data_IF_260678127743
#
_entry.id   IF_260678127743
#
_cell.length_a   1.000
_cell.length_b   1.000
_cell.length_c   1.000
_cell.angle_alpha   90.00
_cell.angle_beta   90.00
_cell.angle_gamma   90.00
#
_symmetry.space_group_name_H-M   'P 1'
#
loop_
_entity.id
_entity.type
_entity.pdbx_description
1 polymer ?
#
# COMPACT_ATOMS: atom_id res chain seq x y z
N UNK A 1 49.75 -2.66 48.65
CA UNK A 1 48.74 -3.71 47.57
C UNK A 1 47.85 -2.94 46.39
N UNK A 2 48.07 -2.87 45.22
CA UNK A 2 48.53 -3.75 44.26
C UNK A 2 46.89 -4.46 43.89
N UNK A 3 45.84 -4.22 43.49
CA UNK A 3 45.31 -4.31 42.46
C UNK A 3 43.93 -3.59 41.74
N UNK A 4 44.36 -2.81 40.41
CA UNK A 4 43.69 -2.10 39.34
C UNK A 4 42.35 -1.89 39.52
N UNK A 5 41.83 -1.01 39.07
CA UNK A 5 41.88 0.11 37.74
C UNK A 5 41.11 -0.68 36.80
N UNK A 6 39.82 0.16 36.78
CA UNK A 6 39.78 1.04 34.30
C UNK A 6 38.66 2.32 35.04
N UNK A 7 38.97 3.23 34.26
CA UNK A 7 38.35 4.65 34.31
C UNK A 7 37.91 4.46 32.90
N UNK A 8 37.34 4.95 32.75
CA UNK A 8 36.79 5.84 31.36
C UNK A 8 35.75 6.77 31.40
N UNK A 9 36.25 8.28 31.07
CA UNK A 9 35.10 9.24 30.17
C UNK A 9 35.33 9.88 28.85
N UNK A 10 34.40 10.16 28.12
CA UNK A 10 34.57 10.63 27.27
C UNK A 10 34.60 10.07 25.81
N UNK A 11 34.13 10.00 24.45
CA UNK A 11 33.69 11.10 23.63
C UNK A 11 32.88 10.60 22.29
N UNK A 12 32.53 11.98 22.07
CA UNK A 12 31.26 12.16 20.44
C UNK A 12 32.02 11.00 19.47
N UNK A 13 31.16 10.44 18.82
CA UNK A 13 30.77 10.63 17.66
C UNK A 13 31.90 9.27 16.81
N UNK A 14 31.33 7.92 16.49
CA UNK A 14 31.52 7.30 15.24
C UNK A 14 30.16 6.08 14.71
N UNK A 15 29.93 7.19 13.61
CA UNK A 15 29.67 6.47 12.48
C UNK A 15 30.33 5.02 11.96
N UNK A 16 29.94 4.43 12.57
CA UNK A 16 29.69 3.03 11.30
C UNK A 16 28.85 3.12 10.05
N UNK A 17 29.22 4.08 8.95
CA UNK A 17 28.91 3.57 8.26
C UNK A 17 28.55 2.01 7.39
N UNK A 18 27.72 1.73 7.25
CA UNK A 18 27.78 0.79 6.40
C UNK A 18 27.95 1.67 5.11
N UNK A 19 29.06 1.35 4.30
CA UNK A 19 28.43 1.79 3.18
C UNK A 19 27.56 0.55 2.61
N UNK A 20 26.41 1.00 2.25
CA UNK A 20 25.63 1.34 1.25
C UNK A 20 26.66 1.13 -0.07
N UNK A 21 26.43 0.08 -0.73
CA UNK A 21 26.97 0.43 -2.42
C UNK A 21 25.65 1.50 -2.47
N UNK A 22 25.98 3.08 -2.60
CA UNK A 22 25.32 4.00 -3.62
C UNK A 22 25.84 3.18 -5.14
N UNK A 23 24.95 2.52 -5.18
CA UNK A 23 25.20 2.56 -6.97
C UNK A 23 25.15 3.90 -7.09
N UNK A 24 26.36 5.28 -7.15
CA UNK A 24 26.41 5.45 -7.93
C UNK A 24 26.68 5.03 -9.71
N UNK A 25 25.23 4.49 -10.03
CA UNK A 25 25.37 4.44 -11.28
C UNK A 25 25.27 5.74 -11.94
N UNK A 26 25.76 5.88 -12.74
CA UNK A 26 25.33 7.34 -13.64
C UNK A 26 24.43 7.88 -13.55
N UNK A 27 23.83 9.03 -13.42
CA UNK A 27 22.43 9.63 -13.03
C UNK A 27 22.14 9.85 -14.64
N UNK A 28 21.73 9.18 -14.91
CA UNK A 28 21.15 8.84 -16.29
C UNK A 28 19.51 8.48 -16.21
N UNK A 29 19.06 8.94 -15.08
CA UNK A 29 17.33 8.62 -15.02
C UNK A 29 17.07 9.97 -15.58
N UNK A 30 17.36 10.27 -16.80
CA UNK A 30 16.73 11.56 -17.96
C UNK A 30 15.04 11.40 -17.09
N UNK A 31 14.60 12.77 -16.52
CA UNK A 31 13.39 13.12 -15.74
C UNK A 31 12.09 12.65 -16.48
N UNK A 32 11.61 12.59 -15.39
CA UNK A 32 10.42 11.28 -15.45
C UNK A 32 9.10 12.45 -15.11
N UNK A 33 8.22 12.57 -16.41
CA UNK A 33 8.13 12.14 -17.42
C UNK A 33 9.52 12.80 -18.27
N UNK A 34 9.97 12.70 -19.31
CA UNK A 34 10.91 13.60 -19.71
C UNK A 34 10.40 14.60 -20.58
N UNK A 35 11.28 15.95 -20.37
CA UNK A 35 10.64 17.10 -21.00
C UNK A 35 10.57 17.09 -22.54
N UNK A 36 10.27 15.88 -22.77
CA UNK A 36 9.62 15.12 -24.50
C UNK A 36 8.38 15.25 -23.69
N UNK A 37 7.18 15.87 -24.90
CA UNK A 37 6.00 15.50 -25.13
C UNK A 37 5.58 13.70 -25.73
N UNK A 38 6.60 13.05 -25.18
CA UNK A 38 6.69 11.79 -25.88
C UNK A 38 6.99 10.60 -24.68
N UNK A 39 6.24 9.80 -24.54
CA UNK A 39 6.90 8.75 -23.66
C UNK A 39 6.40 7.67 -24.94
N UNK A 40 8.17 6.61 -25.30
CA UNK A 40 7.75 5.31 -26.11
C UNK A 40 7.18 4.52 -25.26
N UNK A 41 6.18 3.78 -25.67
CA UNK A 41 6.30 2.29 -25.68
C UNK A 41 6.36 0.94 -26.59
N UNK A 42 7.45 -0.23 -25.82
CA UNK A 42 7.14 -0.99 -26.63
C UNK A 42 6.06 -1.93 -26.28
N UNK A 43 5.55 -2.53 -27.68
CA UNK A 43 4.26 -3.19 -27.56
C UNK A 43 4.60 -4.51 -28.17
N UNK A 44 4.82 -5.22 -27.52
CA UNK A 44 5.27 -6.77 -28.47
C UNK A 44 3.97 -7.48 -28.20
N UNK A 45 2.77 -7.66 -27.48
CA UNK A 45 2.03 -8.90 -27.70
C UNK A 45 0.69 -8.93 -28.41
N UNK A 46 0.65 -8.30 -29.45
CA UNK A 46 -0.22 -8.79 -30.31
C UNK A 46 -0.14 -9.32 -31.41
N UNK A 47 1.09 -10.31 -31.48
CA UNK A 47 0.99 -11.39 -32.30
C UNK A 47 1.91 -10.99 -34.00
N UNK A 48 2.80 -9.93 -34.10
CA UNK A 48 3.50 -9.94 -35.36
C UNK A 48 4.79 -10.18 -34.31
N UNK A 49 5.65 -11.21 -34.87
CA UNK A 49 6.86 -11.91 -34.07
C UNK A 49 7.70 -10.66 -34.85
N UNK A 50 7.78 -9.65 -35.87
CA UNK A 50 8.49 -9.07 -36.55
C UNK A 50 8.24 -7.50 -36.20
N UNK A 51 8.14 -7.79 -34.84
CA UNK A 51 8.12 -5.98 -33.71
C UNK A 51 8.20 -4.84 -34.42
N UNK A 52 6.73 -4.39 -34.78
CA UNK A 52 5.96 -3.43 -35.68
C UNK A 52 6.70 -2.28 -34.38
N UNK A 53 7.31 -1.75 -34.59
CA UNK A 53 7.30 -0.25 -33.36
C UNK A 53 6.04 0.81 -33.63
N UNK A 54 5.16 0.76 -32.77
CA UNK A 54 4.49 1.89 -32.32
C UNK A 54 5.23 3.35 -31.87
N UNK A 55 5.65 3.95 -32.38
CA UNK A 55 5.65 4.96 -31.58
C UNK A 55 4.32 5.27 -31.26
N UNK A 56 4.04 5.15 -30.08
CA UNK A 56 2.44 6.67 -29.52
C UNK A 56 2.95 7.96 -29.33
N UNK A 57 2.90 8.46 -30.35
CA UNK A 57 2.65 9.93 -29.84
C UNK A 57 0.70 9.96 -29.35
N UNK A 58 0.96 10.68 -28.30
CA UNK A 58 -0.21 10.99 -28.04
C UNK A 58 -1.14 11.83 -29.14
N UNK A 59 -1.74 11.24 -30.33
CA UNK A 59 -2.38 11.75 -30.79
C UNK A 59 -4.18 11.34 -31.09
N UNK A 60 -4.55 12.49 -30.75
CA UNK A 60 -6.36 12.72 -30.90
C UNK A 60 -7.44 11.98 -29.99
N UNK A 61 -7.45 11.62 -28.95
CA UNK A 61 -8.32 12.83 -27.78
C UNK A 61 -7.80 14.19 -27.16
N UNK A 62 -8.18 15.47 -27.75
CA UNK A 62 -7.48 16.32 -27.15
C UNK A 62 -7.74 17.16 -25.80
N UNK A 63 -6.15 16.86 -24.97
CA UNK A 63 -6.03 17.23 -23.68
C UNK A 63 -4.59 17.56 -23.28
N UNK A 64 -4.56 18.27 -22.18
CA UNK A 64 -3.78 20.27 -22.50
C UNK A 64 -2.59 19.53 -22.23
N UNK A 65 -1.60 20.99 -22.22
CA UNK A 65 -0.83 20.68 -22.18
C UNK A 65 0.78 21.11 -21.26
N UNK A 66 0.29 20.24 -20.36
CA UNK A 66 1.31 20.08 -19.15
C UNK A 66 1.51 18.34 -18.73
N UNK A 67 2.82 17.80 -19.15
CA UNK A 67 3.46 16.50 -18.90
C UNK A 67 2.85 15.26 -18.32
N UNK A 68 2.05 15.60 -17.12
CA UNK A 68 0.84 14.88 -16.23
C UNK A 68 -0.12 14.37 -17.21
N UNK A 69 -0.45 14.69 -18.22
CA UNK A 69 -1.55 14.22 -18.84
C UNK A 69 -1.06 13.21 -19.78
N UNK A 70 -0.14 13.19 -20.08
CA UNK A 70 0.49 12.04 -20.68
C UNK A 70 0.72 11.03 -19.90
N UNK A 71 1.55 10.89 -18.89
CA UNK A 71 1.62 9.67 -17.75
C UNK A 71 0.41 9.27 -17.56
N UNK A 72 -1.09 10.09 -17.44
CA UNK A 72 -2.03 9.46 -16.83
C UNK A 72 -3.20 8.20 -18.12
N UNK A 73 -2.86 8.98 -19.32
CA UNK A 73 -2.82 8.19 -20.45
C UNK A 73 -2.45 6.58 -20.15
N UNK A 74 -1.18 7.10 -20.18
CA UNK A 74 -0.29 5.68 -19.88
C UNK A 74 -0.46 4.82 -18.84
N UNK A 75 -0.91 5.62 -17.92
CA UNK A 75 -1.99 4.55 -16.50
C UNK A 75 -2.44 4.40 -16.66
N UNK A 76 -3.83 4.67 -17.46
CA UNK A 76 -5.22 4.15 -18.23
C UNK A 76 -5.02 3.15 -19.01
N UNK A 77 -4.34 3.31 -19.78
CA UNK A 77 -4.29 1.83 -20.63
C UNK A 77 -3.26 0.61 -19.95
N UNK A 78 -2.52 1.04 -19.04
CA UNK A 78 -1.91 -0.10 -17.69
C UNK A 78 -3.43 -0.53 -16.78
N UNK A 79 -4.55 0.27 -16.58
CA UNK A 79 -5.24 -0.41 -15.93
C UNK A 79 -6.49 -1.05 -16.81
N UNK A 80 -6.44 -0.61 -18.34
CA UNK A 80 -6.95 -1.79 -19.36
C UNK A 80 -6.97 -2.80 -19.37
N UNK A 81 -5.21 -2.79 -19.25
CA UNK A 81 -4.75 -4.28 -19.46
C UNK A 81 -4.50 -5.51 -18.49
N UNK A 82 -4.37 -4.26 -17.28
CA UNK A 82 -4.25 -5.42 -16.01
C UNK A 82 -5.41 -5.89 -15.26
N UNK A 83 -6.29 -4.33 -15.39
CA UNK A 83 -7.52 -4.92 -14.52
C UNK A 83 -8.85 -4.85 -16.20
N UNK A 84 -8.69 -5.01 -17.23
CA UNK A 84 -9.26 -5.04 -18.20
C UNK A 84 -10.53 -6.16 -18.20
N UNK A 85 -10.86 -7.11 -17.18
CA UNK A 85 -11.59 -8.13 -17.00
C UNK A 85 -10.75 -9.45 -17.78
N UNK A 86 -10.87 -10.11 -16.32
CA UNK A 86 -10.65 -11.46 -16.71
C UNK A 86 -11.41 -12.69 -16.57
N UNK A 87 -10.82 -13.99 -17.11
CA UNK A 87 -12.28 -15.09 -17.15
C UNK A 87 -12.62 -15.25 -15.24
N UNK A 88 -11.75 -14.65 -14.33
CA UNK A 88 -12.16 -14.69 -13.09
C UNK A 88 -13.05 -13.51 -12.81
N UNK A 89 -12.58 -12.16 -12.84
CA UNK A 89 -13.31 -11.56 -12.73
C UNK A 89 -13.74 -10.36 -13.61
N UNK A 90 -14.78 -10.68 -13.95
CA UNK A 90 -15.72 -9.80 -14.99
C UNK A 90 -15.15 -8.51 -14.94
N UNK A 91 -15.30 -7.35 -16.24
CA UNK A 91 -14.33 -6.23 -15.89
C UNK A 91 -15.69 -5.27 -15.42
N UNK A 92 -16.72 -5.49 -15.02
CA UNK A 92 -17.63 -4.67 -14.04
C UNK A 92 -17.58 -5.40 -12.39
N UNK A 93 -16.20 -6.04 -12.32
CA UNK A 93 -16.55 -6.30 -10.70
C UNK A 93 -15.18 -5.69 -9.98
N UNK A 94 -14.45 -5.15 -10.48
CA UNK A 94 -13.30 -3.66 -10.00
C UNK A 94 -14.26 -3.08 -9.28
N UNK A 95 -13.75 -3.06 -7.94
CA UNK A 95 -13.98 -1.50 -7.10
C UNK A 95 -13.03 -0.18 -7.64
N UNK A 96 -13.34 0.60 -7.39
CA UNK A 96 -12.62 2.05 -7.68
C UNK A 96 -12.02 1.97 -6.76
N UNK A 97 -11.87 2.06 -5.74
CA UNK A 97 -10.63 2.35 -4.39
C UNK A 97 -9.26 0.56 -4.39
N UNK A 98 -9.71 -0.35 -5.70
CA UNK A 98 -8.66 -0.36 -5.99
C UNK A 98 -8.04 -0.46 -7.37
N UNK A 99 -9.07 0.25 -8.04
CA UNK A 99 -8.68 0.50 -9.12
C UNK A 99 -7.88 2.00 -8.96
N UNK A 100 -7.57 2.29 -7.82
CA UNK A 100 -7.76 3.87 -7.42
C UNK A 100 -5.53 3.33 -6.69
N UNK A 101 -5.84 2.19 -6.14
CA UNK A 101 -4.40 1.96 -5.76
C UNK A 101 -3.69 1.17 -6.88
N UNK A 102 -4.20 0.76 -7.60
CA UNK A 102 -3.65 0.18 -9.10
C UNK A 102 -2.81 1.28 -9.92
N UNK A 103 -3.81 2.44 -10.02
CA UNK A 103 -2.88 3.45 -10.70
C UNK A 103 -2.05 4.07 -10.37
N UNK A 104 -1.92 4.07 -8.80
CA UNK A 104 -1.02 4.48 -7.80
C UNK A 104 0.18 3.52 -8.21
N UNK A 105 0.33 2.78 -7.98
CA UNK A 105 0.90 1.42 -8.68
C UNK A 105 1.89 1.68 -9.66
N UNK A 106 0.76 1.34 -10.79
CA UNK A 106 1.72 1.55 -12.31
C UNK A 106 2.21 2.88 -12.19
N UNK A 107 1.82 4.07 -11.44
CA UNK A 107 2.43 5.59 -11.92
C UNK A 107 3.83 5.25 -11.41
N UNK A 108 3.51 4.35 -10.23
CA UNK A 108 5.15 4.34 -9.11
C UNK A 108 6.12 3.52 -10.08
N UNK A 109 6.07 2.32 -10.77
CA UNK A 109 6.55 1.59 -11.68
C UNK A 109 6.94 2.37 -13.02
N UNK A 110 6.19 3.27 -13.53
CA UNK A 110 6.32 3.89 -14.83
C UNK A 110 7.43 4.92 -14.03
N UNK A 111 7.66 5.62 -12.95
CA UNK A 111 8.69 6.43 -12.68
C UNK A 111 9.61 5.58 -12.28
N UNK A 112 9.70 4.18 -11.44
CA UNK A 112 11.11 3.65 -11.69
C UNK A 112 11.60 3.32 -12.35
N UNK A 113 10.99 3.01 -14.00
CA UNK A 113 11.15 2.66 -15.25
C UNK A 113 11.51 3.38 -16.33
N UNK A 114 11.27 4.26 -16.16
CA UNK A 114 11.01 5.79 -17.07
C UNK A 114 12.37 6.06 -17.18
N UNK A 115 12.93 6.46 -18.82
CA UNK A 115 14.14 7.38 -19.19
C UNK A 115 15.12 6.11 -19.47
N UNK A 116 14.52 4.62 -19.33
CA UNK A 116 15.59 3.45 -19.80
C UNK A 116 15.12 3.75 -21.29
N UNK A 117 16.32 2.82 -22.14
CA UNK A 117 16.89 2.55 -23.45
C UNK A 117 15.76 1.89 -23.80
N UNK A 118 14.47 1.86 -23.94
CA UNK A 118 13.32 1.08 -25.06
C UNK A 118 14.00 0.48 -26.26
N UNK A 119 13.92 1.35 -27.05
CA UNK A 119 14.58 0.97 -28.10
C UNK A 119 15.50 1.95 -28.96
N UNK A 120 16.16 1.15 -30.70
CA UNK A 120 16.86 2.01 -31.40
C UNK A 120 15.95 1.92 -32.81
N UNK A 121 15.64 3.12 -33.34
CA UNK A 121 14.63 2.90 -34.54
C UNK A 121 15.46 2.52 -36.38
N UNK A 122 15.11 2.24 -37.16
CA UNK A 122 15.62 2.26 -38.06
C UNK A 122 16.59 3.06 -38.55
N UNK A 123 16.82 4.25 -37.87
CA UNK A 123 17.86 5.03 -38.20
C UNK A 123 19.09 5.35 -37.46
N UNK A 124 18.91 4.32 -35.67
CA UNK A 124 19.69 4.01 -34.84
C UNK A 124 19.48 5.54 -33.97
N UNK A 125 18.48 5.74 -33.97
CA UNK A 125 18.08 6.82 -33.09
C UNK A 125 17.35 5.95 -31.51
N UNK A 126 18.22 6.50 -30.56
CA UNK A 126 17.40 6.34 -29.24
C UNK A 126 16.58 6.36 -28.76
N UNK A 127 15.35 5.46 -28.46
CA UNK A 127 14.10 5.92 -27.53
C UNK A 127 14.14 5.89 -26.22
N UNK A 128 13.94 6.84 -25.69
CA UNK A 128 13.40 6.68 -24.10
C UNK A 128 12.33 6.44 -23.58
N UNK A 129 11.86 5.56 -22.84
CA UNK A 129 10.52 5.00 -22.48
C UNK A 129 10.19 3.88 -21.39
N UNK A 130 9.14 3.55 -21.44
CA UNK A 130 8.97 2.72 -19.68
C UNK A 130 8.96 1.22 -20.41
N UNK A 131 9.62 0.24 -19.71
CA UNK A 131 9.22 -1.44 -20.22
C UNK A 131 8.18 -1.28 -19.63
N UNK A 132 7.03 -2.07 -20.54
CA UNK A 132 5.71 -2.67 -20.11
C UNK A 132 5.78 -4.12 -20.58
N UNK A 133 6.43 -4.78 -21.39
CA UNK A 133 6.53 -5.59 -21.83
C UNK A 133 6.71 -7.08 -20.50
N UNK A 134 7.39 -6.84 -19.48
CA UNK A 134 7.62 -7.49 -18.59
C UNK A 134 7.47 -7.05 -17.55
N UNK A 135 6.50 -5.81 -17.68
CA UNK A 135 6.29 -5.29 -15.99
C UNK A 135 5.13 -4.81 -15.78
N UNK A 136 4.40 -4.49 -16.94
CA UNK A 136 2.72 -4.46 -17.21
C UNK A 136 1.99 -4.27 -17.95
N UNK A 137 0.88 -4.67 -18.31
CA UNK A 137 -0.27 -4.50 -19.73
C UNK A 137 -0.49 -3.82 -19.63
N UNK A 138 0.00 -2.32 -20.69
CA UNK A 138 -0.51 -1.45 -21.37
C UNK A 138 -1.40 -2.14 -22.63
N UNK A 139 -2.66 -1.63 -22.42
CA UNK A 139 -3.45 -2.36 -23.55
C UNK A 139 -4.66 -1.15 -23.63
N UNK A 140 -4.52 0.06 -24.21
CA UNK A 140 -5.29 1.21 -24.46
C UNK A 140 -6.86 0.79 -24.88
N UNK A 141 -7.94 1.05 -24.68
CA UNK A 141 -9.23 0.32 -25.53
C UNK A 141 -9.43 -0.93 -25.20
N UNK A 142 -8.84 -1.55 -24.15
CA UNK A 142 -9.19 -2.92 -24.35
C UNK A 142 -10.49 -3.11 -23.48
N UNK A 143 -10.62 -2.04 -22.02
CA UNK A 143 -11.89 -1.99 -21.57
C UNK A 143 -13.39 -1.68 -22.03
N UNK A 144 -13.40 -1.19 -23.43
CA UNK A 144 -13.93 -1.04 -24.44
C UNK A 144 -14.83 0.57 -23.49
N UNK A 145 -16.00 -0.18 -22.98
CA UNK A 145 -17.27 0.66 -22.39
C UNK A 145 -16.45 1.37 -20.99
N UNK A 146 -15.56 0.98 -20.34
CA UNK A 146 -15.47 1.36 -18.74
C UNK A 146 -13.67 2.36 -19.41
N UNK A 147 -13.31 2.27 -20.45
CA UNK A 147 -12.29 3.19 -20.69
C UNK A 147 -12.41 4.51 -20.25
N UNK A 148 -13.72 5.35 -19.90
CA UNK A 148 -14.06 6.26 -19.61
C UNK A 148 -13.88 6.50 -17.92
N UNK A 149 -14.12 5.37 -17.58
CA UNK A 149 -14.19 5.08 -15.87
C UNK A 149 -12.73 5.16 -15.22
N UNK A 150 -11.31 3.96 -16.03
CA UNK A 150 -10.64 4.08 -15.83
C UNK A 150 -9.66 5.21 -15.99
N UNK A 151 -10.43 6.46 -17.28
CA UNK A 151 -9.71 7.75 -17.14
C UNK A 151 -10.02 8.58 -15.38
N UNK A 152 -11.32 8.55 -15.55
CA UNK A 152 -11.67 9.12 -14.15
C UNK A 152 -11.02 8.80 -12.82
N UNK A 153 -10.77 7.71 -12.49
CA UNK A 153 -10.15 6.91 -11.52
C UNK A 153 -8.56 7.00 -11.12
N UNK A 154 -7.42 7.31 -13.07
CA UNK A 154 -6.52 7.94 -13.14
C UNK A 154 -6.36 9.03 -12.91
N UNK A 155 -7.15 10.50 -13.22
CA UNK A 155 -7.56 12.11 -12.97
C UNK A 155 -7.60 11.99 -11.40
N UNK A 156 -8.47 10.95 -10.71
CA UNK A 156 -8.48 10.91 -8.94
C UNK A 156 -7.10 10.66 -8.10
N UNK A 157 -6.23 9.97 -8.96
CA UNK A 157 -5.09 10.07 -8.01
C UNK A 157 -3.54 10.65 -8.71
N UNK A 158 -4.27 11.62 -9.89
CA UNK A 158 -2.80 12.92 -10.55
C UNK A 158 -1.75 12.52 -9.77
N UNK A 159 -0.60 12.34 -10.02
CA UNK A 159 0.57 13.14 -9.86
C UNK A 159 1.03 11.87 -8.60
N UNK A 160 0.46 11.03 -8.17
CA UNK A 160 0.81 10.04 -6.91
C UNK A 160 1.60 9.11 -6.93
N UNK A 161 2.40 8.91 -6.69
CA UNK A 161 3.20 7.44 -6.57
C UNK A 161 3.76 7.24 -4.72
N UNK A 162 4.49 5.42 -4.75
CA UNK A 162 4.85 5.78 -3.40
C UNK A 162 6.55 5.55 -3.26
N UNK A 163 7.06 6.50 -2.64
CA UNK A 163 8.39 6.45 -2.44
C UNK A 163 8.86 5.28 -0.81
N UNK A 164 9.85 4.73 -0.92
CA UNK A 164 10.23 3.90 0.72
C UNK A 164 10.87 4.39 2.14
N UNK A 165 10.99 4.96 2.66
CA UNK A 165 11.24 5.51 3.59
C UNK A 165 11.18 7.31 3.76
N UNK A 166 11.91 7.91 4.01
CA UNK A 166 11.49 9.52 3.99
C UNK A 166 12.20 10.47 2.81
N UNK A 167 12.87 9.57 2.34
CA UNK A 167 13.46 10.18 0.91
C UNK A 167 12.35 10.37 -0.15
N UNK A 168 12.20 11.83 -1.07
CA UNK A 168 11.33 12.05 -1.62
C UNK A 168 11.31 11.76 -3.05
N UNK A 169 12.31 10.93 -3.66
CA UNK A 169 12.65 10.07 -4.47
C UNK A 169 13.11 9.14 -4.98
N UNK A 170 12.39 8.27 -4.07
CA UNK A 170 12.98 6.99 -3.17
C UNK A 170 11.80 5.97 -4.36
N UNK A 171 11.83 5.96 -5.65
CA UNK A 171 11.25 4.94 -6.35
C UNK A 171 11.93 3.68 -6.59
N UNK A 172 10.66 2.85 -6.39
CA UNK A 172 10.91 1.12 -6.85
C UNK A 172 10.38 0.69 -7.49
N UNK A 173 10.59 -0.64 -7.86
CA UNK A 173 10.49 -1.24 -8.87
C UNK A 173 8.79 -1.88 -8.42
N UNK A 174 7.93 -1.61 -8.27
CA UNK A 174 6.88 -1.94 -7.18
C UNK A 174 5.85 -3.20 -7.99
N UNK A 175 6.18 -4.47 -7.59
CA UNK A 175 5.57 -5.54 -7.83
C UNK A 175 3.99 -5.62 -7.77
N UNK A 176 3.43 -5.99 -8.27
CA UNK A 176 1.61 -6.53 -7.96
C UNK A 176 1.38 -7.65 -9.28
N UNK A 177 0.49 -8.38 -8.75
CA UNK A 177 0.44 -9.46 -9.61
C UNK A 177 -0.96 -10.15 -9.28
N UNK A 178 -1.56 -10.78 -10.14
CA UNK A 178 -3.20 -11.66 -10.11
C UNK A 178 -3.45 -12.02 -8.49
N UNK A 179 -2.62 -12.95 -8.22
CA UNK A 179 -2.57 -13.81 -7.17
C UNK A 179 -1.62 -13.73 -5.91
N UNK A 180 -1.50 -13.28 -4.77
CA UNK A 180 -0.20 -13.93 -3.83
C UNK A 180 -0.22 -14.95 -2.85
N UNK A 181 -1.43 -15.44 -2.68
CA UNK A 181 -1.87 -16.28 -1.45
C UNK A 181 -1.96 -15.79 -0.07
N UNK A 182 -2.01 -16.51 0.70
CA UNK A 182 -2.27 -16.27 2.11
C UNK A 182 -1.27 -15.58 2.63
N UNK A 183 0.01 -15.48 2.51
CA UNK A 183 1.23 -15.06 2.94
C UNK A 183 1.86 -14.54 1.68
N UNK A 184 2.07 -13.23 1.44
CA UNK A 184 3.20 -12.50 0.69
C UNK A 184 4.94 -12.86 0.51
N UNK A 185 5.18 -12.95 -0.14
CA UNK A 185 6.71 -13.54 -0.08
C UNK A 185 7.13 -11.75 -0.49
N UNK A 186 8.59 -11.82 0.79
CA UNK A 186 9.63 -11.17 0.87
C UNK A 186 10.59 -11.14 -0.76
N UNK A 187 10.53 -9.78 -1.29
CA UNK A 187 11.83 -9.66 -2.45
C UNK A 187 12.84 -10.13 -1.81
N UNK A 188 13.70 -10.71 -2.03
CA UNK A 188 15.13 -11.48 -1.81
C UNK A 188 16.54 -10.19 -1.39
N UNK A 189 16.31 -9.85 -0.69
CA UNK A 189 17.25 -9.01 0.76
C UNK A 189 16.57 -7.80 0.88
N UNK A 190 15.13 -8.09 1.14
CA UNK A 190 14.23 -7.19 1.51
C UNK A 190 12.87 -8.17 2.86
N UNK A 191 13.26 -9.12 3.14
CA UNK A 191 12.90 -9.79 4.33
C UNK A 191 12.54 -9.27 5.60
N UNK A 192 13.35 -7.68 5.98
CA UNK A 192 13.37 -7.06 7.20
C UNK A 192 12.79 -5.47 6.72
N UNK A 193 13.14 -5.02 6.41
CA UNK A 193 12.88 -3.94 6.02
C UNK A 193 12.45 -3.30 4.72
N UNK A 194 12.00 -3.95 3.85
CA UNK A 194 12.47 -3.31 2.80
C UNK A 194 10.93 -3.32 2.24
N UNK A 195 10.22 -2.67 0.98
CA UNK A 195 8.91 -2.19 0.10
C UNK A 195 8.63 -3.49 0.30
N UNK A 196 8.99 -4.61 -0.56
CA UNK A 196 8.16 -5.68 -0.84
C UNK A 196 8.88 -7.09 0.49
N UNK A 197 8.86 -6.39 1.88
CA UNK A 197 8.64 -7.74 2.42
C UNK A 197 7.43 -8.26 2.52
N UNK A 198 7.60 -9.60 3.15
CA UNK A 198 6.42 -10.62 3.27
C UNK A 198 5.45 -9.91 4.22
N UNK A 199 4.35 -9.93 3.75
CA UNK A 199 3.15 -9.51 4.88
C UNK A 199 1.57 -10.86 4.62
N UNK A 200 1.28 -10.45 5.88
CA UNK A 200 -0.23 -11.42 5.90
C UNK A 200 -1.26 -11.28 4.98
N UNK A 201 -2.24 -11.89 4.23
CA UNK A 201 -2.99 -11.34 3.63
C UNK A 201 -4.57 -12.31 3.82
N UNK A 202 -4.93 -12.55 4.46
CA UNK A 202 -6.16 -13.43 5.05
C UNK A 202 -7.02 -13.53 4.03
N UNK A 203 -7.09 -12.43 3.14
CA UNK A 203 -8.39 -12.75 1.70
C UNK A 203 -7.84 -13.25 1.08
N UNK A 204 -6.50 -13.73 0.40
CA UNK A 204 -5.75 -14.58 -0.33
C UNK A 204 -6.39 -15.93 -0.60
N UNK A 205 -6.28 -16.87 -1.13
CA UNK A 205 -7.06 -18.29 -1.01
C UNK A 205 -5.44 -19.20 -0.55
N UNK A 206 -5.97 -20.04 0.13
CA UNK A 206 -4.79 -21.30 0.74
C UNK A 206 -4.07 -21.84 -0.63
N UNK A 207 -4.75 -22.20 -1.77
CA UNK A 207 -4.29 -22.74 -2.79
C UNK A 207 -3.68 -21.89 -3.67
N UNK A 208 -3.52 -20.88 -3.56
CA UNK A 208 -2.77 -19.44 -4.61
C UNK A 208 -1.05 -19.92 -3.69
N UNK A 209 -0.13 -19.67 -4.90
CA UNK A 209 0.88 -19.39 -4.46
C UNK A 209 1.25 -18.24 -4.04
N UNK A 210 2.64 -18.12 -2.85
CA UNK A 210 2.79 -17.15 -2.41
C UNK A 210 3.32 -16.25 -3.48
N UNK A 211 3.29 -14.67 -3.86
CA UNK A 211 3.50 -14.33 -4.20
C UNK A 211 4.15 -12.62 -4.00
N UNK A 212 5.51 -11.88 -4.26
CA UNK A 212 5.44 -10.67 -3.89
C UNK A 212 4.89 -9.30 -4.87
N UNK A 213 4.50 -8.47 -3.55
CA UNK A 213 4.16 -7.74 -3.51
C UNK A 213 2.13 -7.32 -3.82
N UNK A 214 1.42 -6.41 -4.47
CA UNK A 214 0.35 -6.71 -4.33
C UNK A 214 -0.90 -7.78 -5.18
N UNK A 215 -1.39 -8.44 -4.43
CA UNK A 215 -2.23 -9.37 -5.02
C UNK A 215 -3.34 -8.53 -5.90
N UNK A 216 -4.08 -8.60 -7.12
CA UNK A 216 -5.05 -7.79 -7.37
C UNK A 216 -6.33 -8.32 -7.00
N UNK A 217 -6.88 -9.32 -7.13
CA UNK A 217 -7.80 -10.20 -6.55
C UNK A 217 -8.08 -9.80 -5.23
N UNK A 218 -6.46 -9.97 -4.20
CA UNK A 218 -7.06 -10.06 -3.08
C UNK A 218 -7.10 -8.44 -2.48
N UNK A 219 -6.47 -7.56 -3.10
CA UNK A 219 -6.93 -6.01 -2.74
C UNK A 219 -8.46 -5.72 -3.23
N UNK A 220 -9.16 -6.24 -4.35
CA UNK A 220 -10.37 -5.91 -4.69
C UNK A 220 -11.10 -6.48 -3.38
N UNK A 221 -10.58 -7.89 -2.59
CA UNK A 221 -11.41 -8.60 -1.74
C UNK A 221 -11.50 -7.94 -0.39
N UNK A 222 -10.22 -7.49 -0.08
CA UNK A 222 -10.64 -5.98 1.21
C UNK A 222 -11.30 -5.00 1.07
N UNK A 223 -11.33 -4.22 -0.44
CA UNK A 223 -12.27 -3.28 -0.42
C UNK A 223 -13.94 -3.45 -0.53
N UNK A 224 -14.06 -4.86 -0.99
CA UNK A 224 -15.66 -5.74 -1.35
C UNK A 224 -15.78 -5.81 0.50
N UNK A 225 -15.03 -6.08 0.90
CA UNK A 225 -15.09 -6.94 2.15
C UNK A 225 -15.90 -8.42 2.17
N UNK A 226 -15.53 -8.82 0.98
CA UNK A 226 -15.88 -10.72 0.60
C UNK A 226 -14.16 -11.38 0.54
N UNK A 227 -14.33 -12.59 0.81
CA UNK A 227 -13.43 -13.21 0.68
C UNK A 227 -13.22 -13.74 -0.69
N UNK A 228 -12.42 -14.56 -1.30
CA UNK A 228 -12.14 -15.50 -2.48
C UNK A 228 -13.29 -16.19 -2.54
N UNK A 229 -13.97 -15.88 -3.41
CA UNK A 229 -15.22 -16.94 -3.70
C UNK A 229 -14.92 -18.35 -4.10
N UNK A 230 -13.67 -18.11 -4.53
CA UNK A 230 -13.14 -19.73 -5.05
C UNK A 230 -12.92 -20.94 -4.39
N UNK A 231 -13.15 -20.58 -2.83
CA UNK A 231 -12.61 -21.20 -1.39
C UNK A 231 -13.47 -21.75 -0.93
N UNK A 232 -14.87 -21.91 -1.29
CA UNK A 232 -15.90 -22.99 -0.75
C UNK A 232 -16.52 -22.79 0.57
N UNK A 233 -15.45 -22.40 1.45
CA UNK A 233 -15.74 -22.26 2.97
C UNK A 233 -15.88 -20.74 3.42
N UNK A 234 -17.22 -21.11 3.82
CA UNK A 234 -17.35 -19.67 4.54
C UNK A 234 -17.06 -19.09 5.83
N UNK A 235 -16.32 -20.05 6.61
CA UNK A 235 -15.89 -19.83 7.63
C UNK A 235 -15.06 -18.38 8.03
N UNK A 236 -14.08 -19.02 7.19
CA UNK A 236 -12.63 -17.86 7.60
C UNK A 236 -12.85 -16.35 7.39
N UNK A 237 -13.78 -15.89 6.82
CA UNK A 237 -14.39 -14.36 5.98
C UNK A 237 -13.45 -13.30 6.98
N UNK A 238 -12.37 -12.25 6.62
CA UNK A 238 -12.60 -11.15 7.70
C UNK A 238 -13.43 -10.33 7.42
N UNK A 239 -14.47 -9.65 8.53
CA UNK A 239 -15.65 -9.39 8.41
C UNK A 239 -14.85 -7.74 8.35
N UNK A 240 -14.12 -7.35 7.35
CA UNK A 240 -13.13 -6.29 7.40
C UNK A 240 -13.41 -5.70 6.00
N UNK A 241 -13.92 -4.40 5.90
CA UNK A 241 -13.69 -3.67 4.75
C UNK A 241 -13.06 -2.81 4.66
N UNK A 242 -12.13 -2.05 3.19
CA UNK A 242 -11.15 -0.93 3.33
C UNK A 242 -11.50 0.18 2.54
N UNK A 243 -11.94 1.59 2.70
CA UNK A 243 -12.91 1.99 2.08
C UNK A 243 -11.55 3.33 1.30
N UNK A 244 -10.46 2.80 1.33
CA UNK A 244 -9.38 4.11 1.09
C UNK A 244 -8.53 3.27 0.61
N UNK A 245 -8.00 3.80 -0.98
CA UNK A 245 -6.83 2.45 -1.42
C UNK A 245 -5.90 2.93 -0.79
N UNK A 246 -5.08 4.02 0.19
CA UNK A 246 -3.88 4.13 0.51
C UNK A 246 -3.93 2.90 1.52
N UNK A 247 -5.24 1.91 1.99
CA UNK A 247 -4.71 0.77 3.25
C UNK A 247 -4.32 0.14 2.35
N UNK A 248 -4.81 -0.60 0.92
CA UNK A 248 -4.24 -1.45 0.26
C UNK A 248 -2.48 -1.61 -0.29
N UNK A 249 -2.11 0.26 -0.44
CA UNK A 249 -1.56 0.25 -1.06
C UNK A 249 -0.16 -0.22 -0.03
N UNK A 250 -0.55 0.04 1.90
CA UNK A 250 0.61 0.39 2.91
C UNK A 250 0.17 -1.09 3.27
N UNK A 251 -0.47 -2.02 3.32
CA UNK A 251 -0.53 -3.08 3.68
C UNK A 251 0.27 -3.89 2.92
N UNK A 252 0.46 -3.64 1.29
CA UNK A 252 1.42 -4.32 0.56
C UNK A 252 2.77 -4.09 0.27
N UNK A 253 2.78 -2.93 0.93
CA UNK A 253 4.46 -2.16 0.27
C UNK A 253 4.55 -1.48 1.64
N UNK A 254 5.47 -2.07 2.56
CA UNK A 254 6.15 -1.83 4.11
C UNK A 254 6.92 -0.56 4.30
N UNK A 255 6.58 -0.15 4.57
CA UNK A 255 7.63 1.59 5.27
C UNK A 255 7.64 2.29 4.19
N UNK A 256 6.39 2.65 3.35
CA UNK A 256 6.57 3.54 2.34
C UNK A 256 5.92 4.40 2.24
N UNK A 257 5.58 5.78 1.93
CA UNK A 257 4.47 7.01 2.09
C UNK A 257 4.39 6.93 0.66
N UNK A 258 2.58 7.34 0.28
CA UNK A 258 1.81 8.25 -0.56
C UNK A 258 2.49 9.05 -0.79
N UNK A 259 2.92 9.73 -1.99
CA UNK A 259 3.65 10.87 -2.23
C UNK A 259 2.32 11.68 -3.44
N UNK A 260 2.31 13.27 -3.34
CA UNK A 260 1.59 13.93 -4.15
C UNK A 260 2.82 14.21 -5.92
N UNK A 261 2.24 15.18 -6.82
CA UNK A 261 2.71 15.46 -7.55
C UNK A 261 4.03 16.38 -7.04
N UNK A 262 3.99 17.03 -6.16
CA UNK A 262 4.76 17.68 -5.50
C UNK A 262 5.90 17.13 -4.73
N UNK A 263 5.58 15.75 -4.68
CA UNK A 263 6.07 14.98 -3.66
C UNK A 263 6.11 15.18 -2.17
N UNK A 264 4.99 15.63 -1.82
CA UNK A 264 4.66 15.96 -0.17
C UNK A 264 4.34 14.38 0.29
N UNK A 265 4.13 14.27 1.35
CA UNK A 265 3.53 13.16 2.16
C UNK A 265 2.19 13.19 2.55
N UNK A 266 1.55 12.41 1.62
CA UNK A 266 -0.16 12.07 1.86
C UNK A 266 -0.56 11.05 2.84
N UNK A 267 0.89 10.36 3.30
CA UNK A 267 -0.17 9.02 4.40
C UNK A 267 0.90 9.57 5.52
N UNK A 268 0.28 9.39 6.83
CA UNK A 268 0.50 9.70 8.30
C UNK A 268 1.92 8.62 8.60
N UNK A 269 3.05 8.74 9.10
CA UNK A 269 3.94 8.20 9.57
C UNK A 269 3.38 6.91 10.86
N UNK A 270 2.45 6.95 11.15
CA UNK A 270 1.77 5.79 11.93
C UNK A 270 0.73 5.93 11.66
N UNK A 271 0.51 4.60 11.59
CA UNK A 271 -0.93 3.65 10.46
C UNK A 271 -0.74 2.59 10.86
N UNK A 272 -2.08 2.07 11.00
CA UNK A 272 -2.23 0.53 11.20
C UNK A 272 -3.13 -0.33 9.84
N UNK A 273 -3.72 -1.50 9.79
CA UNK A 273 -4.77 -1.88 9.06
C UNK A 273 -5.28 -3.17 10.12
N UNK A 274 -6.22 -3.00 10.33
CA UNK A 274 -7.13 -4.33 10.84
C UNK A 274 -7.65 -5.48 9.64
N UNK A 275 -6.91 -6.54 9.59
CA UNK A 275 -6.30 -7.48 8.75
C UNK A 275 -8.32 -8.56 9.27
N UNK A 276 -8.30 -9.00 10.51
CA UNK A 276 -9.17 -9.67 11.29
C UNK A 276 -10.01 -9.49 12.55
N UNK A 277 -10.91 -9.48 12.47
CA UNK A 277 -12.15 -9.04 13.64
C UNK A 277 -12.97 -10.37 13.78
N UNK A 278 -12.74 -10.69 15.01
CA UNK A 278 -13.28 -12.50 15.63
C UNK A 278 -14.21 -12.32 16.52
N UNK A 279 -15.14 -11.87 16.79
CA UNK A 279 -15.91 -12.58 18.29
C UNK A 279 -16.08 -13.35 18.62
N UNK A 280 -16.44 -13.90 19.81
CA UNK A 280 -16.48 -15.12 20.36
C UNK A 280 -17.91 -14.81 20.68
N UNK A 281 -18.87 -14.13 21.05
CA UNK A 281 -20.29 -13.82 21.65
C UNK A 281 -20.79 -13.08 20.60
N UNK A 282 -21.83 -12.55 20.85
CA UNK A 282 -22.46 -11.47 20.49
C UNK A 282 -22.35 -10.14 21.42
N UNK A 283 -22.34 -9.25 20.83
CA UNK A 283 -21.82 -7.96 21.74
C UNK A 283 -23.46 -7.71 22.26
N UNK A 284 -23.58 -7.78 23.27
CA UNK A 284 -24.80 -7.28 24.29
C UNK A 284 -24.31 -6.06 25.47
N UNK A 285 -25.39 -4.68 24.92
CA UNK A 285 -25.14 -3.54 25.74
C UNK A 285 -24.89 -4.37 26.93
N UNK A 286 -23.87 -2.74 28.04
CA UNK A 286 -23.22 -2.91 28.98
C UNK A 286 -22.87 -4.57 29.52
N UNK A 287 -22.46 -5.27 28.77
CA UNK A 287 -22.03 -6.72 28.87
C UNK A 287 -20.87 -7.33 28.02
N UNK A 288 -19.54 -7.67 28.65
CA UNK A 288 -18.13 -7.89 28.15
C UNK A 288 -18.36 -9.24 27.00
N UNK A 289 -17.70 -8.77 25.97
CA UNK A 289 -17.35 -9.96 25.20
C UNK A 289 -15.86 -10.12 24.91
N UNK A 290 -15.48 -11.30 24.59
CA UNK A 290 -13.97 -11.52 23.86
C UNK A 290 -14.22 -11.15 22.37
N UNK A 291 -12.72 -10.48 22.05
CA UNK A 291 -12.78 -10.46 20.85
C UNK A 291 -11.30 -10.43 19.92
N UNK A 292 -10.94 -10.88 19.36
CA UNK A 292 -9.34 -11.21 18.50
C UNK A 292 -9.83 -10.15 17.73
N UNK A 293 -8.47 -9.35 17.45
CA UNK A 293 -8.17 -8.69 16.38
C UNK A 293 -6.67 -9.06 15.80
N UNK A 294 -6.62 -9.29 14.58
CA UNK A 294 -5.09 -8.77 14.14
C UNK A 294 -4.71 -7.70 13.12
N UNK A 295 -4.26 -7.11 13.56
CA UNK A 295 -3.86 -5.91 13.32
C UNK A 295 -2.03 -5.97 12.62
N UNK A 296 -1.83 -5.33 11.51
CA UNK A 296 -0.46 -4.96 10.68
C UNK A 296 0.30 -3.15 11.00
N UNK A 297 0.85 -3.83 11.57
CA UNK A 297 1.46 -1.80 11.12
C UNK A 297 1.89 -1.53 10.05
N UNK A 298 0.96 -1.01 9.16
CA UNK A 298 1.39 -0.69 7.62
C UNK A 298 1.76 1.34 7.89
N UNK A 299 2.94 1.71 8.78
CA UNK A 299 3.48 2.83 9.12
C UNK A 299 4.96 2.89 8.36
N UNK A 300 5.09 3.92 8.58
CA UNK A 300 6.49 3.96 8.36
C UNK A 300 8.10 3.99 9.54
N UNK A 301 7.12 3.82 10.67
CA UNK A 301 7.50 3.34 11.72
C UNK A 301 7.75 2.14 12.73
N UNK A 302 7.77 1.47 13.27
CA UNK A 302 8.44 0.39 14.21
C UNK A 302 7.28 0.76 15.49
N UNK A 303 6.39 -0.12 15.85
CA UNK A 303 5.44 0.03 16.64
C UNK A 303 6.80 -0.25 18.19
N UNK A 304 7.20 1.03 19.22
CA UNK A 304 7.72 1.00 20.29
C UNK A 304 6.97 0.22 21.49
N UNK A 305 7.50 -0.77 21.88
CA UNK A 305 6.91 -1.40 23.39
C UNK A 305 6.22 -0.26 24.08
N UNK A 306 4.87 -0.13 24.41
CA UNK A 306 4.12 0.29 25.07
C UNK A 306 4.50 2.05 25.10
N UNK A 307 4.81 2.61 23.70
CA UNK A 307 4.73 3.52 22.80
C UNK A 307 3.01 4.00 22.28
N UNK A 308 2.71 3.19 21.49
CA UNK A 308 1.45 2.64 21.16
C UNK A 308 0.25 2.10 21.63
N UNK A 309 -1.27 2.89 21.91
CA UNK A 309 -1.73 1.88 22.42
C UNK A 309 -3.34 1.97 21.46
N UNK A 310 -3.61 0.81 21.21
CA UNK A 310 -5.01 0.93 20.65
C UNK A 310 -6.45 0.88 21.24
N UNK A 311 -7.06 1.83 21.01
CA UNK A 311 -8.47 2.71 22.13
C UNK A 311 -9.29 2.43 20.96
N UNK A 312 -10.59 2.39 21.50
CA UNK A 312 -11.80 2.48 21.22
C UNK A 312 -13.11 2.89 21.75
N UNK A 313 -13.95 3.68 21.06
CA UNK A 313 -15.09 4.28 21.36
C UNK A 313 -16.19 3.63 21.05
N UNK A 314 -17.34 3.42 20.97
CA UNK A 314 -19.02 3.43 20.73
C UNK A 314 -19.33 5.40 20.81
N UNK A 315 -19.97 5.21 19.36
CA UNK A 315 -20.34 6.42 19.29
C UNK A 315 -21.98 6.02 18.59
N UNK A 316 -23.12 7.13 19.06
CA UNK A 316 -24.19 7.24 18.75
C UNK A 316 -24.13 7.16 17.00
N UNK A 317 -25.46 6.84 16.19
CA UNK A 317 -25.05 6.93 14.73
C UNK A 317 -26.03 8.32 14.33
N UNK A 318 -26.25 9.00 15.65
CA UNK A 318 -26.86 10.54 15.67
C UNK A 318 -26.11 11.37 16.38
N UNK A 319 -24.88 10.66 16.53
CA UNK A 319 -23.98 11.92 16.95
C UNK A 319 -22.89 12.47 15.81
N UNK A 320 -22.98 13.23 14.76
CA UNK A 320 -22.05 13.95 13.42
C UNK A 320 -20.19 14.14 14.72
N UNK A 321 -20.29 14.20 15.62
CA UNK A 321 -19.02 14.89 15.85
C UNK A 321 -18.53 13.69 16.85
N UNK A 322 -18.77 12.27 16.82
CA UNK A 322 -18.39 11.24 17.60
C UNK A 322 -17.52 10.73 16.28
N UNK A 323 -16.08 9.85 16.93
CA UNK A 323 -15.12 9.99 17.42
C UNK A 323 -14.71 11.39 17.66
N UNK A 324 -13.84 11.92 18.66
CA UNK A 324 -13.22 12.95 18.54
C UNK A 324 -11.97 12.26 19.33
N UNK A 325 -10.70 12.61 19.06
CA UNK A 325 -9.15 12.75 19.35
C UNK A 325 -9.52 12.38 21.11
N UNK A 326 -10.14 13.03 21.82
CA UNK A 326 -10.99 13.30 23.21
C UNK A 326 -11.16 12.25 23.67
N UNK A 327 -12.71 11.32 23.26
CA UNK A 327 -13.64 10.12 22.99
C UNK A 327 -12.12 9.00 23.40
N UNK A 328 -11.26 9.01 22.32
CA UNK A 328 -10.06 7.60 22.24
C UNK A 328 -9.10 7.95 23.48
N UNK A 329 -8.63 9.24 23.99
CA UNK A 329 -7.98 9.34 25.37
C UNK A 329 -8.83 9.34 26.59
N UNK A 330 -10.04 9.17 26.36
CA UNK A 330 -10.67 8.80 27.59
C UNK A 330 -11.23 7.66 27.67
N UNK A 331 -11.26 6.90 26.61
CA UNK A 331 -11.69 5.47 26.42
C UNK A 331 -10.50 4.54 26.84
N UNK A 332 -11.53 3.29 26.09
CA UNK A 332 -10.32 2.00 26.70
C UNK A 332 -8.80 1.56 25.72
N UNK A 333 -7.97 1.64 26.48
CA UNK A 333 -6.94 1.63 25.73
C UNK A 333 -6.06 0.48 26.35
N UNK A 334 -5.40 -0.55 25.02
CA UNK A 334 -4.65 -1.53 25.25
C UNK A 334 -3.18 -1.37 24.89
N UNK A 335 -2.36 -0.98 25.47
CA UNK A 335 -0.97 -0.89 25.10
C UNK A 335 -0.35 -2.31 24.22
N UNK A 336 0.53 -1.81 22.88
CA UNK A 336 0.86 -2.72 22.05
C UNK A 336 1.88 -3.08 22.32
N UNK A 337 2.27 -4.08 21.99
CA UNK A 337 4.15 -5.09 22.16
C UNK A 337 4.59 -4.16 20.47
N UNK A 338 6.17 -4.79 20.36
CA UNK A 338 6.67 -4.53 19.59
C UNK A 338 6.35 -4.89 18.34
N UNK A 339 5.97 -4.06 17.18
CA UNK A 339 5.64 -4.71 15.88
C UNK A 339 6.06 -4.02 15.03
N UNK A 340 7.12 -4.82 13.95
CA UNK A 340 7.57 -4.00 12.96
C UNK A 340 6.82 -3.46 12.51
N UNK A 341 7.68 -2.83 11.14
CA UNK A 341 7.08 -2.44 9.97
C UNK A 341 6.48 -3.56 9.19
N UNK A 342 5.23 -3.60 8.61
CA UNK A 342 4.62 -4.76 7.74
C UNK A 342 4.31 -5.88 8.78
N UNK A 343 4.80 -5.79 9.72
CA UNK A 343 4.37 -7.28 10.69
C UNK A 343 2.89 -7.28 11.58
N UNK A 344 2.18 -8.23 11.76
CA UNK A 344 1.05 -8.21 12.30
C UNK A 344 0.87 -9.05 13.78
N UNK A 345 0.06 -8.49 14.29
CA UNK A 345 0.00 -8.76 15.95
C UNK A 345 -1.67 -8.98 16.19
N UNK A 346 -1.76 -10.10 16.99
CA UNK A 346 -2.86 -10.94 17.16
C UNK A 346 -3.10 -10.47 18.60
N UNK A 347 -4.08 -9.56 18.62
CA UNK A 347 -4.34 -8.82 19.91
C UNK A 347 -5.99 -9.68 20.67
N UNK A 348 -5.78 -10.92 21.35
CA UNK A 348 -6.92 -10.67 21.94
C UNK A 348 -7.40 -9.79 23.29
N UNK A 349 -8.43 -9.48 23.83
CA UNK A 349 -9.08 -8.06 24.40
C UNK A 349 -10.33 -8.56 24.66
N UNK A 350 -10.71 -7.74 25.93
CA UNK A 350 -12.21 -8.14 25.94
C UNK A 350 -13.12 -6.87 25.22
N UNK A 351 -14.11 -6.78 25.14
CA UNK A 351 -15.35 -5.74 24.60
C UNK A 351 -16.07 -5.47 25.02
N UNK A 352 -15.94 -4.01 26.11
CA UNK A 352 -17.62 -3.63 26.48
C UNK A 352 -18.33 -3.12 25.64
N UNK A 353 -19.67 -4.00 26.27
CA UNK A 353 -20.84 -3.22 24.45
C UNK A 353 -21.14 -1.69 24.58
N UNK A 354 -21.99 -1.57 23.89
CA UNK A 354 -22.57 0.06 23.84
C UNK A 354 -23.86 0.24 25.07
N UNK A 355 -23.49 1.32 25.35
CA UNK A 355 -24.67 1.43 26.37
C UNK A 355 -25.95 1.14 26.25
N UNK A 356 -26.82 0.79 27.26
CA UNK A 356 -28.11 -0.04 27.16
C UNK A 356 -29.73 1.31 27.14
N UNK A 357 -29.01 2.45 26.51
CA UNK A 357 -30.03 3.56 26.31
C UNK A 357 -30.75 3.67 25.05
N UNK A 358 -30.96 2.52 24.62
CA UNK A 358 -31.90 2.43 23.24
C UNK A 358 -31.31 3.10 22.32
N UNK A 359 -30.28 3.20 21.80
CA UNK A 359 -29.41 4.06 20.78
C UNK A 359 -28.76 3.45 19.71
N UNK A 360 -28.40 3.52 18.69
CA UNK A 360 -27.85 2.64 18.01
C UNK A 360 -26.40 3.37 17.88
N UNK A 361 -25.56 2.60 17.53
CA UNK A 361 -24.24 2.91 17.81
C UNK A 361 -22.82 2.02 16.95
N UNK A 362 -21.93 2.75 16.72
CA UNK A 362 -20.83 2.55 15.65
C UNK A 362 -19.67 2.53 16.85
N UNK A 363 -18.60 1.12 16.80
CA UNK A 363 -17.46 1.32 17.09
C UNK A 363 -16.56 1.69 16.30
N UNK A 364 -16.08 2.26 16.77
CA UNK A 364 -14.68 3.26 16.24
C UNK A 364 -13.54 2.77 16.89
N UNK A 365 -12.18 2.22 16.46
CA UNK A 365 -10.83 1.95 16.94
C UNK A 365 -10.01 2.97 16.46
N UNK A 366 -8.77 3.54 17.20
CA UNK A 366 -7.91 3.97 16.76
C UNK A 366 -6.73 3.88 17.27
N UNK A 367 -5.15 4.44 16.66
CA UNK A 367 -4.31 4.06 17.39
C UNK A 367 -3.29 5.37 18.24
N UNK A 368 -3.67 5.33 19.11
CA UNK A 368 -2.94 6.46 19.78
C UNK A 368 -1.62 5.93 20.12
N UNK A 369 -0.55 7.78 19.64
CA UNK A 369 0.86 7.37 19.76
C UNK A 369 0.79 8.26 21.04
N UNK A 370 1.06 8.26 21.83
CA UNK A 370 1.43 8.80 23.32
C UNK A 370 3.00 8.75 23.50
N UNK A 371 4.19 9.73 23.61
CA UNK A 371 4.86 10.23 24.08
C UNK A 371 4.46 9.25 25.39
N UNK A 372 5.43 8.25 26.47
CA UNK A 372 5.04 8.03 27.08
C UNK A 372 5.69 8.69 28.92
N UNK A 373 4.57 8.83 29.55
CA UNK A 373 5.04 9.99 30.30
C UNK A 373 5.98 9.25 31.35
N UNK A 374 7.41 10.06 31.01
CA UNK A 374 8.73 9.29 31.79
C UNK A 374 8.87 8.91 33.13
N UNK A 375 7.28 9.32 34.10
CA UNK A 375 7.04 9.32 35.54
C UNK A 375 6.61 8.21 36.14
N UNK A 376 6.20 6.95 35.07
CA UNK A 376 5.89 5.54 35.55
C UNK A 376 6.86 4.99 36.15
N UNK A 377 7.75 5.28 37.01
CA UNK A 377 8.17 4.09 37.65
C UNK A 377 7.33 2.99 38.09
N UNK A 378 7.90 1.70 37.43
CA UNK A 378 7.52 0.58 37.61
C UNK A 378 7.78 0.38 38.92
N UNK A 379 6.50 0.34 40.35
CA UNK A 379 7.18 0.36 41.79
C UNK A 379 6.47 -0.92 42.04
N UNK A 380 7.69 -1.97 42.39
CA UNK A 380 7.46 -2.93 43.60
C UNK A 380 6.38 -4.32 43.18
#
# INVERSE_FOLDING_TARGET
>A
MLHRIFIGVCLLACIVGSAEVSAQGGDHRRECPPNTQTIWIARTLYGNPQGEIYAIPFQNGTFSDQNEGMLNNYVTGVLEGEFGGSGETALNNWDDETLRAASVAARTVAYAWCGIVEMRDQDNNIHYGVDDETRQHYRPGHAGVRTGEYRTITEGTTGQFLSHGNYSNSYFDLQYRTYVGRQTNSRTGEEQTGPHKGVLDPVGAVDENAGTGMGQHSANHWVRGFHNERLADPVDVPNVRWTDYRQILTHYYTGVHLRNANGDVATPDYRWNLLQLTLQGPIVPDDWTNVTLVLQNTGTVAWGENAFALSRVWCPVDSPSCPTRADFLNGFAYWLDVVQIGDSLTLETELLGPPSDGRSYRLYWDLLHTPRPSNCSEGG
#
